data_IF_748708400598
#
_entry.id   IF_748708400598
#
_cell.length_a   1.000
_cell.length_b   1.000
_cell.length_c   1.000
_cell.angle_alpha   90.00
_cell.angle_beta   90.00
_cell.angle_gamma   90.00
#
_symmetry.space_group_name_H-M   'P 1'
#
loop_
_entity.id
_entity.type
_entity.pdbx_description
1 polymer ?
#
# COMPACT_ATOMS: atom_id res chain seq x y z
N UNK A 1 11.79 -7.17 -10.45
CA UNK A 1 12.13 -5.81 -9.26
C UNK A 1 11.43 -5.80 -8.54
N UNK A 2 12.29 -6.02 -6.79
CA UNK A 2 11.28 -6.13 -5.73
C UNK A 2 11.31 -4.81 -5.52
N UNK A 3 11.05 -3.83 -4.42
CA UNK A 3 11.58 -3.16 -3.53
C UNK A 3 10.66 -3.04 -1.98
N UNK A 4 11.03 -3.14 -0.93
CA UNK A 4 10.52 -3.13 -0.04
C UNK A 4 10.60 -1.82 0.78
N UNK A 5 9.87 -1.54 1.70
CA UNK A 5 9.73 -0.11 2.26
C UNK A 5 9.78 1.30 1.86
N UNK A 6 10.56 1.86 2.75
CA UNK A 6 11.18 3.26 2.05
C UNK A 6 11.81 3.33 0.79
N UNK A 7 12.29 1.99 0.40
CA UNK A 7 13.10 1.73 -0.83
C UNK A 7 12.28 1.54 -2.46
N UNK A 8 11.95 2.34 -2.62
CA UNK A 8 11.18 1.89 -3.98
C UNK A 8 12.05 2.38 -4.88
N UNK A 9 12.14 0.50 -5.61
CA UNK A 9 13.03 1.13 -6.60
C UNK A 9 12.48 0.97 -7.93
N UNK A 10 12.12 2.22 -8.80
CA UNK A 10 11.58 3.10 -9.82
C UNK A 10 12.12 1.93 -11.10
N UNK A 11 11.37 1.23 -11.82
CA UNK A 11 11.75 0.70 -12.64
C UNK A 11 12.49 1.73 -13.90
N UNK A 12 13.70 1.52 -13.98
CA UNK A 12 14.51 2.74 -15.17
C UNK A 12 14.60 2.13 -16.51
N UNK A 13 13.02 1.68 -16.86
CA UNK A 13 13.20 0.72 -18.45
C UNK A 13 14.79 1.59 -19.33
N UNK A 14 15.36 1.18 -20.01
CA UNK A 14 15.90 1.79 -21.35
C UNK A 14 15.04 1.53 -22.43
N UNK A 15 14.57 2.22 -22.93
CA UNK A 15 13.79 2.15 -24.08
C UNK A 15 14.40 2.36 -25.50
N UNK A 16 13.94 0.98 -26.50
CA UNK A 16 14.50 0.76 -27.87
C UNK A 16 14.44 2.16 -28.42
N UNK A 17 14.19 2.19 -29.42
CA UNK A 17 13.72 3.75 -31.01
C UNK A 17 12.58 3.77 -31.31
N UNK A 18 11.43 2.33 -30.76
CA UNK A 18 9.96 2.45 -30.89
C UNK A 18 9.28 2.06 -29.65
N UNK A 19 9.77 2.16 -28.33
CA UNK A 19 8.98 1.84 -27.29
C UNK A 19 8.93 3.51 -26.34
N UNK A 20 7.34 3.59 -26.35
CA UNK A 20 6.98 4.84 -24.82
C UNK A 20 6.80 4.18 -23.95
N UNK A 21 6.85 4.38 -23.20
CA UNK A 21 6.29 4.69 -21.87
C UNK A 21 4.94 4.79 -21.47
N UNK A 22 4.53 3.47 -20.88
CA UNK A 22 2.99 3.79 -20.38
C UNK A 22 2.50 5.04 -19.20
N UNK A 23 1.34 5.16 -18.98
CA UNK A 23 1.12 5.61 -17.47
C UNK A 23 2.03 4.70 -16.17
N UNK A 24 2.33 5.68 -15.51
CA UNK A 24 3.03 5.26 -14.30
C UNK A 24 1.98 5.20 -13.40
N UNK A 25 1.83 4.02 -12.77
CA UNK A 25 0.73 3.41 -11.50
C UNK A 25 1.48 3.24 -10.35
N UNK A 26 1.25 3.51 -9.24
CA UNK A 26 1.49 3.44 -8.06
C UNK A 26 0.71 3.28 -7.14
N UNK A 27 0.97 1.62 -6.30
CA UNK A 27 -0.16 1.42 -5.68
C UNK A 27 0.40 1.25 -4.32
N UNK A 28 -0.15 1.58 -3.45
CA UNK A 28 0.32 1.32 -1.61
C UNK A 28 -0.64 0.19 -1.10
N UNK A 29 0.14 -0.66 -0.26
CA UNK A 29 -0.76 -1.97 0.16
C UNK A 29 0.23 -1.84 2.14
N UNK A 30 -1.25 -1.90 2.70
CA UNK A 30 -0.57 -1.85 4.37
C UNK A 30 -1.20 -3.45 4.81
N UNK A 31 -0.46 -3.96 5.95
CA UNK A 31 -1.16 -5.20 5.88
C UNK A 31 -1.28 -5.02 7.35
N UNK A 32 -2.09 -5.30 8.10
CA UNK A 32 -2.83 -5.18 9.56
C UNK A 32 -2.84 -6.59 9.82
N UNK A 33 -2.26 -7.19 10.91
CA UNK A 33 -2.46 -8.30 11.52
C UNK A 33 -3.13 -7.84 12.86
N UNK A 34 -3.89 -9.51 12.94
CA UNK A 34 -5.06 -9.23 14.46
C UNK A 34 -5.20 -10.44 14.76
N UNK A 35 -4.94 -11.00 15.96
CA UNK A 35 -4.86 -12.03 16.80
C UNK A 35 -5.68 -13.39 15.57
N UNK A 36 -4.66 -13.75 14.53
CA UNK A 36 -4.63 -14.91 13.32
C UNK A 36 -5.05 -14.76 12.21
N UNK A 37 -5.60 -13.45 11.69
CA UNK A 37 -5.98 -12.65 10.66
C UNK A 37 -5.39 -11.90 10.39
N UNK A 38 -4.95 -11.67 8.92
CA UNK A 38 -4.72 -10.09 8.17
C UNK A 38 -5.57 -10.01 7.24
N UNK A 39 -5.92 -8.13 7.36
CA UNK A 39 -6.07 -7.79 6.75
C UNK A 39 -5.32 -6.70 5.59
N UNK A 40 -5.81 -6.66 4.54
CA UNK A 40 -5.17 -5.91 3.49
C UNK A 40 -5.67 -4.54 3.37
N UNK A 41 -5.45 -3.10 3.13
CA UNK A 41 -5.56 -1.76 3.34
C UNK A 41 -5.15 -1.23 2.28
N UNK A 42 -5.24 -0.70 1.28
CA UNK A 42 -5.32 0.28 -0.10
C UNK A 42 -5.28 1.55 0.23
N UNK A 43 -4.20 2.70 0.60
CA UNK A 43 -4.24 3.89 0.70
C UNK A 43 -4.32 4.36 -1.00
N UNK A 44 -5.25 5.29 -1.05
CA UNK A 44 -5.32 6.38 -2.27
C UNK A 44 -4.26 6.65 -2.69
N UNK A 45 -3.32 7.47 -1.39
CA UNK A 45 -1.88 8.52 -1.84
C UNK A 45 -1.02 8.00 -0.92
N UNK A 46 0.01 8.52 -1.36
CA UNK A 46 1.32 8.45 -0.72
C UNK A 46 1.30 9.39 0.68
N UNK A 47 0.10 10.42 1.12
CA UNK A 47 0.30 11.24 2.41
C UNK A 47 -1.09 10.30 3.11
N UNK A 48 -1.39 9.21 2.83
CA UNK A 48 -2.55 8.37 3.84
C UNK A 48 -1.36 7.29 4.32
N UNK A 49 -0.60 6.70 2.60
CA UNK A 49 0.36 5.80 3.18
C UNK A 49 1.11 6.20 4.64
N UNK A 50 2.22 7.04 3.96
CA UNK A 50 3.06 7.25 5.31
C UNK A 50 2.46 7.66 6.99
N UNK A 51 0.89 7.70 6.68
CA UNK A 51 0.44 7.53 8.74
C UNK A 51 0.78 6.51 9.26
N UNK A 52 0.99 5.14 7.89
CA UNK A 52 1.07 3.99 8.45
C UNK A 52 2.45 3.73 9.27
N UNK A 53 2.44 3.46 10.88
CA UNK A 53 3.92 3.01 10.88
C UNK A 53 4.02 1.42 11.34
N UNK A 54 4.93 0.95 11.32
CA UNK A 54 5.39 -0.27 11.65
C UNK A 54 4.64 -0.45 13.52
N UNK A 55 4.12 -1.64 13.66
CA UNK A 55 3.67 -1.36 15.19
C UNK A 55 2.63 -0.38 15.67
N UNK A 56 2.18 0.32 14.78
CA UNK A 56 1.25 1.52 14.98
C UNK A 56 -0.65 0.34 14.82
N UNK A 57 -1.13 1.28 15.54
CA UNK A 57 -2.59 0.23 16.36
C UNK A 57 -3.62 0.88 15.30
N UNK A 58 -4.39 0.50 14.90
CA UNK A 58 -5.78 0.93 13.65
C UNK A 58 -6.70 0.12 13.85
N UNK A 59 -7.92 1.23 14.01
CA UNK A 59 -9.75 0.38 14.17
C UNK A 59 -9.91 0.35 12.70
N UNK A 60 -9.79 -0.86 12.41
CA UNK A 60 -9.93 -1.51 10.81
C UNK A 60 -11.84 -1.61 11.08
N UNK A 61 -12.45 -0.82 10.05
CA UNK A 61 -14.05 -0.97 9.68
C UNK A 61 -14.25 -2.12 8.22
N UNK A 62 -14.64 -3.18 8.73
CA UNK A 62 -14.19 -4.02 7.70
C UNK A 62 -16.02 -4.13 7.25
N UNK A 63 -16.07 -4.69 5.73
CA UNK A 63 -17.63 -5.08 5.31
C UNK A 63 -17.49 -6.90 5.10
N UNK A 64 -18.55 -7.15 5.07
CA UNK A 64 -18.96 -8.78 5.31
C UNK A 64 -18.40 -9.54 4.08
N UNK A 65 -17.54 -9.09 2.90
CA UNK A 65 -16.76 -9.69 2.15
C UNK A 65 -15.10 -9.35 3.30
N UNK A 66 -14.70 -9.41 4.13
CA UNK A 66 -13.62 -8.96 4.60
C UNK A 66 -12.55 -7.96 3.97
N UNK A 67 -12.97 -7.13 3.62
CA UNK A 67 -12.64 -5.71 2.79
C UNK A 67 -12.27 -4.40 3.78
N UNK A 68 -11.35 -3.81 4.02
CA UNK A 68 -10.90 -2.85 4.82
C UNK A 68 -12.42 -1.90 4.15
N UNK A 69 -12.74 -1.21 4.57
CA UNK A 69 -14.00 0.08 3.97
C UNK A 69 -13.23 1.30 4.50
N UNK A 70 -12.53 1.71 5.85
CA UNK A 70 -11.94 2.67 6.71
C UNK A 70 -11.08 2.44 7.49
N UNK A 71 -10.08 3.30 7.98
CA UNK A 71 -9.39 2.68 9.01
C UNK A 71 -9.01 3.72 10.14
N UNK A 72 -8.91 3.94 11.03
CA UNK A 72 -8.75 5.20 12.19
C UNK A 72 -7.70 4.77 13.02
N UNK A 73 -6.87 5.39 13.44
CA UNK A 73 -5.62 5.44 14.47
C UNK A 73 -6.28 5.11 15.89
N UNK A 74 -5.94 4.18 16.38
CA UNK A 74 -6.44 4.03 18.26
C UNK A 74 -5.49 4.81 18.53
N UNK A 75 -5.96 5.82 19.91
CA UNK A 75 -5.52 6.83 20.86
C UNK A 75 -4.64 6.16 21.73
#
# INVERSE_FOLDING_TARGET
LTGDDFSPEWPNPTLSQDQRLGEETETYEVYFATDGRSYTYRPDDLSEYTQFTEGSRWILEVNALNNVRSVTPEQ
#
